data_IF_840887653518
#
_entry.id   IF_840887653518
#
_cell.length_a   1.000
_cell.length_b   1.000
_cell.length_c   1.000
_cell.angle_alpha   90.00
_cell.angle_beta   90.00
_cell.angle_gamma   90.00
#
_symmetry.space_group_name_H-M   'P 1'
#
loop_
_entity.id
_entity.type
_entity.pdbx_description
1 polymer ?
#
# COMPACT_ATOMS: atom_id res chain seq x y z
N UNK A 1 24.46 21.23 -20.25
CA UNK A 1 24.62 19.75 -19.54
C UNK A 1 23.96 18.80 -19.16
N UNK A 2 23.80 17.64 -19.72
CA UNK A 2 22.56 16.65 -18.54
C UNK A 2 23.29 16.35 -17.22
N UNK A 3 22.65 16.60 -16.22
CA UNK A 3 22.62 16.59 -14.88
C UNK A 3 22.62 15.46 -14.56
N UNK A 4 22.18 13.84 -15.57
CA UNK A 4 22.47 12.72 -15.11
C UNK A 4 24.01 12.70 -16.20
N UNK A 5 24.80 11.49 -16.03
CA UNK A 5 26.06 11.26 -17.10
C UNK A 5 25.37 10.03 -17.57
N UNK A 6 25.84 9.24 -18.80
CA UNK A 6 25.52 8.36 -19.71
C UNK A 6 24.94 7.19 -19.50
N UNK A 7 23.50 7.04 -19.67
CA UNK A 7 22.38 6.32 -18.89
C UNK A 7 22.73 5.03 -19.85
N UNK A 8 23.04 3.61 -19.26
CA UNK A 8 23.87 2.07 -19.71
C UNK A 8 23.00 1.14 -19.49
N UNK A 9 22.33 0.29 -20.73
CA UNK A 9 21.31 -0.31 -20.49
C UNK A 9 21.63 -1.79 -19.95
N UNK A 10 21.51 -1.87 -18.31
CA UNK A 10 22.49 -2.86 -18.09
C UNK A 10 20.73 -3.62 -17.23
N UNK A 11 20.93 -5.01 -17.44
CA UNK A 11 19.97 -5.77 -17.42
C UNK A 11 18.89 -5.85 -16.07
N UNK A 12 18.72 -5.14 -15.58
CA UNK A 12 17.89 -5.10 -14.19
C UNK A 12 16.62 -5.79 -13.87
N UNK A 13 16.08 -5.98 -14.60
CA UNK A 13 14.62 -6.51 -14.60
C UNK A 13 14.35 -8.42 -14.03
N UNK A 14 15.77 -8.95 -14.91
CA UNK A 14 15.93 -10.36 -14.86
C UNK A 14 16.04 -10.51 -13.55
N UNK A 15 17.05 -9.88 -13.03
CA UNK A 15 17.87 -10.78 -11.31
C UNK A 15 16.82 -9.81 -10.16
N UNK A 16 16.04 -9.21 -10.52
CA UNK A 16 15.17 -8.26 -9.48
C UNK A 16 13.86 -8.69 -9.54
N UNK A 17 13.28 -9.45 -10.57
CA UNK A 17 12.32 -10.40 -10.93
C UNK A 17 11.67 -10.90 -9.25
N UNK A 18 12.53 -11.72 -8.99
CA UNK A 18 12.12 -12.49 -7.76
C UNK A 18 11.58 -11.52 -6.30
N UNK A 19 12.58 -10.39 -6.35
CA UNK A 19 12.44 -9.20 -5.28
C UNK A 19 10.85 -8.85 -5.53
N UNK A 20 10.91 -8.60 -6.90
CA UNK A 20 9.60 -7.83 -7.27
C UNK A 20 8.12 -8.41 -7.18
N UNK A 21 8.29 -9.73 -7.50
CA UNK A 21 7.45 -10.86 -7.04
C UNK A 21 7.00 -10.87 -5.70
N UNK A 22 8.06 -10.95 -5.45
CA UNK A 22 7.78 -11.23 -3.32
C UNK A 22 7.22 -9.86 -3.01
N UNK A 23 7.92 -8.36 -3.44
CA UNK A 23 7.01 -7.29 -2.43
C UNK A 23 5.94 -7.21 -3.08
N UNK A 24 5.91 -7.71 -4.10
CA UNK A 24 3.93 -7.52 -4.64
C UNK A 24 3.18 -8.71 -3.78
N UNK A 25 3.87 -9.63 -3.73
CA UNK A 25 2.66 -10.38 -2.62
C UNK A 25 2.37 -10.01 -1.19
N UNK A 26 3.70 -9.31 -0.91
CA UNK A 26 3.67 -9.15 0.60
C UNK A 26 2.59 -7.83 0.62
N UNK A 27 2.51 -6.76 -0.42
CA UNK A 27 1.95 -5.82 -0.51
C UNK A 27 0.40 -6.06 -0.89
N UNK A 28 0.33 -6.87 -1.39
CA UNK A 28 -1.34 -7.47 -1.58
C UNK A 28 -1.64 -8.28 -0.29
N UNK A 29 -1.11 -8.89 0.55
CA UNK A 29 -1.09 -9.72 1.97
C UNK A 29 -1.64 -8.72 2.92
N UNK A 30 -0.41 -7.39 3.39
CA UNK A 30 -0.63 -6.31 4.12
C UNK A 30 -1.63 -5.69 3.92
N UNK A 31 -2.36 -5.33 2.87
CA UNK A 31 -3.27 -4.36 2.21
C UNK A 31 -4.34 -5.58 2.71
N UNK A 32 -4.51 -6.17 2.80
CA UNK A 32 -5.93 -7.59 3.11
C UNK A 32 -5.71 -7.73 4.70
N UNK A 33 -4.50 -7.70 4.87
CA UNK A 33 -4.58 -7.53 6.83
C UNK A 33 -4.95 -6.10 7.52
N UNK A 34 -4.42 -5.24 7.22
CA UNK A 34 -4.50 -3.99 7.06
C UNK A 34 -6.34 -3.31 6.95
N UNK A 35 -6.78 -3.95 6.07
CA UNK A 35 -8.17 -3.82 5.98
C UNK A 35 -9.02 -4.35 7.30
N UNK A 36 -8.56 -5.51 7.58
CA UNK A 36 -9.48 -6.28 8.39
C UNK A 36 -9.40 -5.39 9.87
N UNK A 37 -7.58 -5.18 10.05
CA UNK A 37 -7.26 -4.90 11.10
C UNK A 37 -7.59 -3.50 11.95
N UNK A 38 -8.29 -2.64 10.68
CA UNK A 38 -8.58 -1.30 11.24
C UNK A 38 -10.30 -1.50 11.32
N UNK A 39 -10.91 -2.78 11.26
CA UNK A 39 -12.33 -2.53 11.98
C UNK A 39 -12.23 -3.16 13.35
N UNK A 40 -11.35 -3.68 14.09
CA UNK A 40 -10.72 -4.27 15.36
C UNK A 40 -11.24 -3.04 16.42
N UNK A 41 -11.63 -3.35 17.58
CA UNK A 41 -11.32 -2.37 18.45
C UNK A 41 -10.20 -2.72 19.18
N UNK A 42 -9.63 -1.39 19.58
CA UNK A 42 -9.71 0.28 19.80
C UNK A 42 -9.93 0.86 18.61
N UNK A 43 -9.29 0.29 17.24
CA UNK A 43 -9.02 1.38 16.04
C UNK A 43 -10.13 1.42 15.00
N UNK A 44 -11.33 0.95 15.80
CA UNK A 44 -12.76 1.10 14.62
C UNK A 44 -13.16 2.56 14.96
N UNK A 45 -12.73 3.05 16.09
CA UNK A 45 -13.76 4.46 16.92
C UNK A 45 -12.52 5.41 16.53
N UNK A 46 -11.09 5.17 15.85
CA UNK A 46 -10.26 6.15 16.67
C UNK A 46 -10.44 7.13 15.05
N UNK A 47 -10.61 8.64 15.37
CA UNK A 47 -10.81 9.51 14.28
C UNK A 47 -9.81 9.41 13.23
N UNK A 48 -8.49 9.05 13.67
CA UNK A 48 -7.06 8.66 12.45
C UNK A 48 -7.68 8.14 11.45
N UNK A 49 -8.32 6.69 11.61
CA UNK A 49 -8.19 5.47 10.80
C UNK A 49 -9.42 6.06 9.83
N UNK A 50 -8.58 5.87 8.45
CA UNK A 50 -9.43 6.36 7.34
C UNK A 50 -10.88 6.12 7.38
N UNK A 51 -10.84 4.66 7.18
CA UNK A 51 -12.02 3.86 7.11
C UNK A 51 -13.17 3.69 8.15
N UNK A 52 -13.00 4.35 9.67
CA UNK A 52 -13.59 4.26 10.56
C UNK A 52 -14.30 5.82 10.02
N UNK A 53 -13.70 7.04 9.44
CA UNK A 53 -13.97 8.48 8.94
C UNK A 53 -14.80 8.16 7.66
N UNK A 54 -14.41 7.62 6.63
CA UNK A 54 -15.50 6.85 5.40
C UNK A 54 -16.37 6.24 5.93
N UNK A 55 -16.60 5.32 6.70
CA UNK A 55 -17.58 4.61 7.41
C UNK A 55 -18.58 5.40 7.97
N UNK A 56 -18.20 6.51 9.04
CA UNK A 56 -19.08 7.58 9.13
C UNK A 56 -19.67 7.91 8.18
N UNK A 57 -18.89 8.98 6.75
CA UNK A 57 -19.41 9.79 6.40
C UNK A 57 -20.49 8.70 5.40
N UNK A 58 -20.01 7.42 4.70
CA UNK A 58 -20.76 6.53 4.64
C UNK A 58 -22.77 6.30 4.76
N UNK A 59 -22.88 6.53 6.28
CA UNK A 59 -23.65 6.65 7.10
C UNK A 59 -24.62 7.89 7.51
N UNK A 60 -24.34 8.81 7.37
CA UNK A 60 -24.77 10.21 6.94
C UNK A 60 -25.51 10.42 6.12
N UNK A 61 -24.51 9.82 4.74
CA UNK A 61 -25.15 10.27 3.71
C UNK A 61 -26.56 8.80 3.42
N UNK A 62 -27.03 7.67 3.96
CA UNK A 62 -28.00 7.30 3.42
C UNK A 62 -29.34 7.23 4.61
#
# INVERSE_FOLDING_TARGET
MSLFGRKFPTPIVRPLAPFIAAASIVWLTVNKIENSAQSLPPYDSDPRNPKALLNKQLKEHH
#
